data_IF_799598878189
#
_entry.id   IF_799598878189
#
_cell.length_a   1.000
_cell.length_b   1.000
_cell.length_c   1.000
_cell.angle_alpha   90.00
_cell.angle_beta   90.00
_cell.angle_gamma   90.00
#
_symmetry.space_group_name_H-M   'P 1'
#
loop_
_entity.id
_entity.type
_entity.pdbx_description
1 polymer ?
#
# COMPACT_ATOMS: atom_id res chain seq x y z
N UNK A 1 -1.19 -2.06 -10.96
CA UNK A 1 -0.43 -3.21 -11.14
C UNK A 1 -0.44 -4.57 -10.72
N UNK A 2 0.17 -5.74 -11.22
CA UNK A 2 -0.01 -7.53 -10.27
C UNK A 2 1.18 -7.76 -9.86
N UNK A 3 0.44 -7.89 -8.97
CA UNK A 3 1.74 -8.53 -7.88
C UNK A 3 3.16 -9.46 -8.37
N UNK A 4 3.09 -10.27 -9.76
CA UNK A 4 3.72 -11.10 -10.60
C UNK A 4 4.09 -10.06 -11.90
N UNK A 5 3.92 -8.86 -11.70
CA UNK A 5 4.17 -8.09 -13.16
C UNK A 5 5.87 -7.37 -12.66
N UNK A 6 6.35 -7.56 -14.14
CA UNK A 6 7.51 -7.14 -14.07
C UNK A 6 7.80 -6.03 -13.53
N UNK A 7 6.71 -4.88 -13.79
CA UNK A 7 7.20 -3.37 -13.28
C UNK A 7 7.32 -3.60 -11.64
N UNK A 8 5.84 -4.23 -10.88
CA UNK A 8 5.91 -4.40 -9.61
C UNK A 8 7.52 -4.85 -9.05
N UNK A 9 7.94 -5.90 -9.19
CA UNK A 9 9.13 -7.06 -8.63
C UNK A 9 10.48 -5.81 -9.09
N UNK A 10 10.59 -5.40 -9.87
CA UNK A 10 12.10 -4.88 -10.52
C UNK A 10 11.53 -3.32 -10.32
N UNK A 11 11.05 -2.46 -9.89
CA UNK A 11 10.74 -0.94 -10.20
C UNK A 11 10.12 -0.96 -8.99
N UNK A 12 9.24 -1.21 -8.83
CA UNK A 12 7.79 -0.44 -7.90
C UNK A 12 8.79 -1.02 -6.35
N UNK A 13 8.93 -2.28 -6.13
CA UNK A 13 9.59 -2.97 -5.21
C UNK A 13 10.40 -2.36 -4.39
N UNK A 14 11.97 -2.47 -5.38
CA UNK A 14 12.85 -1.78 -4.77
C UNK A 14 13.17 -0.28 -4.46
N UNK A 15 12.22 0.52 -5.68
CA UNK A 15 11.75 1.26 -4.71
C UNK A 15 11.17 2.00 -3.32
N UNK A 16 10.36 1.40 -3.09
CA UNK A 16 9.52 1.23 -1.98
C UNK A 16 10.89 1.02 -0.92
N UNK A 17 11.55 -0.46 -1.34
CA UNK A 17 11.80 -0.58 0.25
C UNK A 17 13.07 0.31 0.13
N UNK A 18 13.52 0.85 -1.03
CA UNK A 18 14.91 1.96 -0.46
C UNK A 18 14.16 3.00 0.06
N UNK A 19 13.74 3.68 0.07
CA UNK A 19 12.41 4.80 0.68
C UNK A 19 12.36 4.29 1.84
N UNK A 20 11.90 3.33 2.30
CA UNK A 20 11.16 2.70 3.67
C UNK A 20 13.04 2.26 4.73
N UNK A 21 14.15 1.74 3.64
CA UNK A 21 15.29 1.99 4.34
C UNK A 21 15.87 3.42 5.09
N UNK A 22 15.53 4.55 4.38
CA UNK A 22 16.29 5.64 4.32
C UNK A 22 15.66 6.28 5.29
N UNK A 23 14.06 6.23 5.63
CA UNK A 23 13.12 6.81 6.71
C UNK A 23 13.16 6.25 7.96
N UNK A 24 13.03 7.40 8.79
CA UNK A 24 13.20 7.30 10.50
C UNK A 24 12.19 6.31 10.66
N UNK A 25 12.19 5.37 11.74
CA UNK A 25 11.03 4.19 11.81
C UNK A 25 9.82 4.79 12.57
N UNK A 26 9.47 5.95 13.15
CA UNK A 26 8.06 6.42 13.52
C UNK A 26 7.33 6.99 11.81
N UNK A 27 8.32 6.88 10.75
CA UNK A 27 7.35 7.01 9.43
C UNK A 27 7.37 6.63 8.55
N UNK A 28 7.83 4.97 8.64
CA UNK A 28 7.73 3.66 7.97
C UNK A 28 6.64 3.25 7.38
N UNK A 29 5.70 2.89 8.55
CA UNK A 29 4.49 2.25 8.42
C UNK A 29 3.71 3.33 7.92
N UNK A 30 3.89 4.68 7.60
CA UNK A 30 2.90 5.77 7.29
C UNK A 30 3.37 5.55 5.67
N UNK A 31 4.88 5.37 5.02
CA UNK A 31 5.03 4.93 4.29
C UNK A 31 4.67 4.24 3.32
N UNK A 32 4.66 2.99 3.92
CA UNK A 32 4.21 1.45 3.54
C UNK A 32 2.30 1.60 3.15
N UNK A 33 1.80 2.37 3.75
CA UNK A 33 0.18 2.84 4.19
C UNK A 33 0.72 3.28 2.54
N UNK A 34 0.66 4.48 2.09
CA UNK A 34 0.61 5.24 0.95
C UNK A 34 1.50 4.53 -0.15
N UNK A 35 2.49 3.84 -0.08
CA UNK A 35 3.04 2.78 -1.58
C UNK A 35 1.57 1.81 -1.33
N UNK A 36 1.39 0.95 -0.60
CA UNK A 36 0.08 0.13 -0.71
C UNK A 36 -1.17 0.83 -1.13
N UNK A 37 -1.42 2.13 -1.26
CA UNK A 37 -2.84 2.74 -1.94
C UNK A 37 -2.34 2.73 -3.21
N UNK A 38 -1.24 3.48 -3.43
CA UNK A 38 -0.39 3.81 -4.50
C UNK A 38 -0.50 1.95 -5.59
N UNK A 39 -0.08 1.32 -5.26
CA UNK A 39 -0.08 0.15 -5.63
C UNK A 39 -1.27 -0.62 -5.98
N UNK A 40 -2.19 0.00 -5.54
CA UNK A 40 -3.99 -0.84 -5.43
C UNK A 40 -4.53 0.19 -6.46
N UNK A 41 -4.23 1.40 -6.58
CA UNK A 41 -5.13 2.17 -7.32
C UNK A 41 -4.63 2.30 -8.74
N UNK A 42 -3.55 1.65 -9.39
CA UNK A 42 -2.93 1.31 -10.09
C UNK A 42 -3.78 0.79 -11.66
N UNK A 43 -4.26 -0.49 -10.73
CA UNK A 43 -5.11 -0.79 -11.99
C UNK A 43 -6.73 -0.65 -11.94
N UNK A 44 -6.76 0.54 -11.21
CA UNK A 44 -8.11 0.74 -11.35
C UNK A 44 -8.78 1.94 -10.20
N UNK A 45 -9.02 3.27 -10.19
CA UNK A 45 -8.96 3.60 -9.26
C UNK A 45 -10.33 3.56 -8.39
N UNK A 46 -11.41 2.91 -9.20
CA UNK A 46 -12.74 2.47 -8.47
C UNK A 46 -12.85 1.85 -7.51
N UNK A 47 -11.94 1.09 -7.32
CA UNK A 47 -11.54 -0.17 -6.15
C UNK A 47 -11.07 0.46 -4.75
N UNK A 48 -10.52 1.37 -5.14
CA UNK A 48 -9.92 2.42 -3.62
C UNK A 48 -10.99 2.47 -2.71
N UNK A 49 -12.00 3.24 -2.75
CA UNK A 49 -13.22 3.28 -1.62
C UNK A 49 -13.42 2.21 -1.44
N UNK A 50 -13.79 0.87 -1.66
CA UNK A 50 -14.21 -0.39 -1.44
C UNK A 50 -13.24 -0.63 -0.41
N UNK A 51 -11.38 -0.58 -0.39
CA UNK A 51 -10.50 -0.99 -0.17
C UNK A 51 -10.51 -0.40 1.04
N UNK A 52 -11.20 0.63 1.53
CA UNK A 52 -10.92 1.88 2.47
C UNK A 52 -12.06 1.69 3.41
N UNK A 53 -13.55 1.51 2.73
CA UNK A 53 -14.45 1.05 3.42
C UNK A 53 -13.93 -0.40 4.38
N UNK A 54 -13.58 -1.22 3.61
CA UNK A 54 -13.40 -2.97 4.02
C UNK A 54 -12.12 -2.32 5.36
N UNK A 55 -11.18 -1.47 5.24
CA UNK A 55 -10.30 -1.59 6.24
C UNK A 55 -10.41 -0.78 7.47
N UNK A 56 -11.71 -0.02 7.33
CA UNK A 56 -12.70 0.87 8.16
C UNK A 56 -13.46 -0.55 9.13
N UNK A 57 -14.36 -0.66 8.13
CA UNK A 57 -14.62 -1.83 8.76
C UNK A 57 -14.23 -3.00 9.33
N UNK A 58 -13.25 -3.48 9.48
CA UNK A 58 -12.16 -4.64 9.69
C UNK A 58 -12.19 -3.97 11.01
N UNK A 59 -11.20 -2.40 10.84
CA UNK A 59 -11.24 -2.37 12.39
C UNK A 59 -12.27 -1.97 13.58
N UNK A 60 -13.44 -1.61 12.70
CA UNK A 60 -14.22 -1.50 14.03
C UNK A 60 -15.14 -2.70 14.05
N UNK A 61 -15.16 -3.95 13.37
CA UNK A 61 -15.05 -5.08 13.84
C UNK A 61 -14.14 -5.77 14.82
N UNK A 62 -12.88 -5.58 14.94
CA UNK A 62 -12.05 -6.05 15.76
C UNK A 62 -11.98 -5.53 16.72
N UNK A 63 -12.63 -4.10 17.20
CA UNK A 63 -12.63 -3.32 18.41
C UNK A 63 -13.69 -3.57 19.11
N UNK A 64 -15.03 -4.67 18.64
CA UNK A 64 -16.25 -4.92 18.98
C UNK A 64 -15.86 -6.29 20.00
#
# INVERSE_FOLDING_TARGET
MVFSSVEFLFFYLPVVMAVYFVLPRSVRNFWLMLASVVFYSWGGWAFLPILFVSVIADYALGFL
#
